data_IF_911790096031
#
_entry.id   IF_911790096031
#
_cell.length_a   1.000
_cell.length_b   1.000
_cell.length_c   1.000
_cell.angle_alpha   90.00
_cell.angle_beta   90.00
_cell.angle_gamma   90.00
#
_symmetry.space_group_name_H-M   'P 1'
#
loop_
_entity.id
_entity.type
_entity.pdbx_description
1 polymer ?
#
# COMPACT_ATOMS: atom_id res chain seq x y z
N UNK A 1 8.25 49.64 -20.54
CA UNK A 1 7.10 49.82 -20.04
C UNK A 1 7.22 48.48 -19.37
N UNK A 2 7.27 48.62 -17.98
CA UNK A 2 7.15 47.37 -17.74
C UNK A 2 6.08 46.40 -17.67
N UNK A 3 5.92 45.65 -18.18
CA UNK A 3 5.05 44.34 -17.84
C UNK A 3 5.09 43.61 -16.46
N UNK A 4 3.61 43.85 -15.95
CA UNK A 4 3.61 43.28 -14.85
C UNK A 4 2.79 41.91 -14.58
N UNK A 5 4.10 41.11 -14.43
CA UNK A 5 3.76 39.47 -13.80
C UNK A 5 2.73 39.48 -12.71
N UNK A 6 1.75 39.00 -12.91
CA UNK A 6 1.25 38.94 -11.48
C UNK A 6 1.29 37.14 -10.83
N UNK A 7 1.46 37.46 -9.30
CA UNK A 7 1.59 36.15 -9.54
C UNK A 7 0.42 34.86 -9.63
N UNK A 8 0.88 33.99 -9.84
CA UNK A 8 0.35 32.57 -10.00
C UNK A 8 -0.21 31.65 -8.75
N UNK A 9 -1.40 32.27 -8.14
CA UNK A 9 -2.30 31.78 -6.63
C UNK A 9 -1.81 30.40 -7.41
N UNK A 10 -1.89 29.37 -6.73
CA UNK A 10 -1.66 27.79 -6.77
C UNK A 10 -3.53 27.60 -6.61
N UNK A 11 -3.98 27.07 -7.52
CA UNK A 11 -5.68 26.90 -7.04
C UNK A 11 -4.79 25.66 -5.36
N UNK A 12 -5.86 25.40 -4.85
CA UNK A 12 -6.28 24.01 -4.20
C UNK A 12 -6.91 23.27 -5.29
N UNK A 13 -6.21 21.83 -5.24
CA UNK A 13 -6.12 20.86 -6.05
C UNK A 13 -7.08 20.08 -5.12
N UNK A 14 -8.50 20.45 -5.67
CA UNK A 14 -9.84 20.14 -5.19
C UNK A 14 -9.76 18.12 -5.56
N UNK A 15 -9.27 17.75 -6.38
CA UNK A 15 -9.09 16.29 -6.71
C UNK A 15 -8.48 15.47 -5.64
N UNK A 16 -9.34 14.32 -5.25
CA UNK A 16 -8.96 13.12 -4.78
C UNK A 16 -7.49 12.95 -5.12
N UNK A 17 -6.38 12.90 -3.78
CA UNK A 17 -5.08 11.98 -4.61
C UNK A 17 -4.89 11.08 -5.42
N UNK A 18 -4.57 10.36 -6.35
CA UNK A 18 -4.34 9.20 -7.05
C UNK A 18 -4.13 8.18 -6.39
N UNK A 19 -4.80 7.08 -6.69
CA UNK A 19 -5.07 5.79 -5.79
C UNK A 19 -3.62 5.12 -5.66
N UNK A 20 -3.15 4.50 -4.69
CA UNK A 20 -1.65 4.24 -4.84
C UNK A 20 -1.63 3.38 -5.91
N UNK A 21 -1.08 3.46 -7.37
CA UNK A 21 -0.94 2.19 -8.46
C UNK A 21 0.72 1.92 -8.47
N UNK A 22 1.42 1.79 -7.45
CA UNK A 22 2.68 1.42 -7.34
C UNK A 22 3.10 -0.22 -7.46
N UNK A 23 3.85 -0.59 -8.46
CA UNK A 23 4.53 -2.37 -8.55
C UNK A 23 5.38 -2.48 -7.68
N UNK A 24 5.63 -3.51 -7.21
CA UNK A 24 6.93 -4.00 -6.80
C UNK A 24 7.70 -4.70 -8.03
N UNK A 25 9.12 -4.37 -8.27
CA UNK A 25 9.82 -4.51 -9.42
C UNK A 25 9.82 -3.38 -10.08
N UNK A 26 8.98 -2.58 -9.87
CA UNK A 26 9.07 -1.68 -10.81
C UNK A 26 9.35 0.06 -9.74
N UNK A 27 9.72 0.01 -8.75
CA UNK A 27 10.08 1.47 -8.21
C UNK A 27 10.30 0.82 -6.63
N UNK A 28 9.86 -0.38 -6.38
CA UNK A 28 9.50 -1.04 -5.23
C UNK A 28 10.68 -1.86 -5.47
N UNK A 29 11.79 -2.36 -4.50
CA UNK A 29 12.86 -3.64 -4.54
C UNK A 29 12.31 -4.85 -3.57
N UNK A 30 12.40 -6.02 -4.46
CA UNK A 30 11.47 -7.50 -3.77
C UNK A 30 12.39 -7.98 -2.60
N UNK A 31 12.22 -7.18 -1.78
CA UNK A 31 13.08 -7.99 -0.67
C UNK A 31 12.04 -7.90 0.47
N UNK A 32 12.36 -9.61 0.91
CA UNK A 32 11.58 -10.21 1.93
C UNK A 32 11.06 -9.51 3.20
N UNK A 33 10.71 -9.56 4.36
CA UNK A 33 9.79 -8.83 5.19
C UNK A 33 10.08 -7.14 5.43
N UNK A 34 10.14 -6.43 3.60
CA UNK A 34 10.03 -5.64 3.43
C UNK A 34 8.66 -4.84 3.43
N UNK A 35 7.44 -5.67 2.95
CA UNK A 35 6.26 -5.53 2.84
C UNK A 35 5.34 -5.63 3.95
N UNK A 36 4.30 -5.11 4.37
CA UNK A 36 3.28 -5.27 5.24
C UNK A 36 1.97 -5.11 4.54
N UNK A 37 1.31 -6.11 4.77
CA UNK A 37 -0.65 -5.87 4.41
C UNK A 37 -1.66 -5.90 5.57
N UNK A 38 -2.41 -4.75 5.12
CA UNK A 38 -3.32 -4.47 5.91
C UNK A 38 -4.59 -4.81 5.43
N UNK A 39 -5.27 -5.69 6.15
CA UNK A 39 -6.63 -6.69 5.47
C UNK A 39 -7.83 -6.34 6.75
N UNK A 40 -8.99 -6.87 6.21
CA UNK A 40 -9.81 -7.08 7.22
C UNK A 40 -11.04 -8.31 6.67
N UNK A 41 -11.53 -8.67 8.13
CA UNK A 41 -11.85 -10.15 7.86
C UNK A 41 -13.35 -10.03 7.03
N UNK A 42 -14.00 -9.12 6.95
CA UNK A 42 -15.05 -9.26 6.52
C UNK A 42 -15.23 -8.67 5.22
N UNK A 43 -13.86 -8.23 4.64
CA UNK A 43 -13.67 -7.98 2.70
C UNK A 43 -13.24 -9.27 1.95
N UNK A 44 -14.10 -9.32 1.05
CA UNK A 44 -13.80 -10.09 0.01
C UNK A 44 -12.16 -9.88 -0.58
N UNK A 45 -11.95 -8.46 -1.12
CA UNK A 45 -11.01 -8.46 -1.71
C UNK A 45 -10.14 -8.93 -0.62
N UNK A 46 -9.86 -8.49 0.51
CA UNK A 46 -8.67 -8.97 1.59
C UNK A 46 -8.67 -10.55 1.91
N UNK A 47 -9.91 -11.18 1.76
CA UNK A 47 -9.55 -12.35 1.66
C UNK A 47 -9.32 -13.24 0.85
N UNK A 48 -9.35 -12.56 -0.32
CA UNK A 48 -8.31 -13.03 -1.19
C UNK A 48 -6.79 -13.03 -1.55
N UNK A 49 -6.62 -11.96 -1.12
CA UNK A 49 -4.98 -11.41 -0.35
C UNK A 49 -4.65 -12.58 0.41
N UNK A 50 -5.47 -12.55 1.51
CA UNK A 50 -4.86 -14.06 2.52
C UNK A 50 -4.91 -15.06 1.62
N UNK A 51 -5.68 -15.37 1.46
CA UNK A 51 -5.86 -17.06 0.60
C UNK A 51 -4.34 -16.86 -0.28
N UNK A 52 -4.09 -15.92 -1.10
CA UNK A 52 -3.38 -15.36 -1.80
C UNK A 52 -1.79 -15.71 -1.45
N UNK A 53 -1.31 -15.01 0.06
CA UNK A 53 -0.55 -15.39 0.58
C UNK A 53 0.28 -16.40 1.14
N UNK A 54 -1.44 -17.35 1.91
CA UNK A 54 -1.15 -19.01 2.49
C UNK A 54 -0.72 -20.00 0.90
N UNK A 55 -1.25 -19.95 -0.14
CA UNK A 55 -1.04 -20.55 -0.98
C UNK A 55 0.26 -20.31 -1.88
N UNK A 56 0.67 -19.21 -1.42
CA UNK A 56 2.03 -18.96 -2.48
C UNK A 56 3.19 -19.17 -1.12
N UNK A 57 3.06 -19.39 -0.33
CA UNK A 57 4.18 -19.31 1.10
C UNK A 57 4.34 -18.59 1.23
N UNK A 58 4.16 -16.90 1.79
CA UNK A 58 4.57 -15.84 1.27
C UNK A 58 4.45 -15.11 3.00
N UNK A 59 3.77 -16.11 3.90
CA UNK A 59 3.12 -15.68 5.74
C UNK A 59 4.45 -15.56 6.31
N UNK A 60 6.01 -16.08 5.96
CA UNK A 60 6.78 -15.74 6.74
C UNK A 60 7.74 -14.63 5.94
N UNK A 61 7.81 -14.16 4.86
CA UNK A 61 8.27 -13.02 4.14
C UNK A 61 7.57 -11.75 4.27
N UNK A 62 6.45 -11.73 4.13
CA UNK A 62 5.60 -11.24 4.24
C UNK A 62 4.26 -10.48 5.76
N UNK A 63 4.40 -10.04 6.20
CA UNK A 63 3.63 -9.23 7.36
C UNK A 63 2.49 -8.58 6.84
N UNK A 64 1.39 -9.76 7.70
CA UNK A 64 -0.17 -9.23 7.67
C UNK A 64 -0.59 -8.89 8.95
N UNK A 65 -1.49 -7.68 8.71
CA UNK A 65 -2.42 -7.28 9.73
C UNK A 65 -3.67 -7.54 9.45
N UNK A 66 -4.42 -8.15 9.75
CA UNK A 66 -6.33 -7.77 10.07
C UNK A 66 -6.75 -7.02 10.99
N UNK A 67 -7.21 -6.04 10.21
CA UNK A 67 -8.14 -4.81 11.05
C UNK A 67 -9.21 -5.44 11.92
N UNK A 68 -9.06 -4.91 13.12
CA UNK A 68 -9.86 -5.25 13.89
C UNK A 68 -11.36 -4.24 13.62
N UNK A 69 -12.23 -4.18 14.86
CA UNK A 69 -13.15 -3.13 14.46
C UNK A 69 -13.21 -1.72 14.97
N UNK A 70 -12.31 -1.67 15.74
CA UNK A 70 -11.64 -0.18 16.48
C UNK A 70 -10.95 0.73 15.79
N UNK A 71 -11.37 1.70 15.03
CA UNK A 71 -10.91 2.83 14.61
C UNK A 71 -9.93 3.60 15.12
N UNK A 72 -9.63 3.58 16.40
CA UNK A 72 -8.77 4.00 17.05
C UNK A 72 -6.97 3.40 17.57
N UNK A 73 -7.25 1.44 17.09
CA UNK A 73 -6.05 0.89 17.20
C UNK A 73 -5.42 1.70 16.24
N UNK A 74 -3.98 1.12 16.78
CA UNK A 74 -2.47 1.48 16.18
C UNK A 74 -2.47 1.47 14.95
N UNK A 75 -3.21 -0.39 14.67
CA UNK A 75 -2.90 -0.52 13.40
C UNK A 75 -3.81 0.60 11.96
N UNK A 76 -4.56 1.21 13.18
CA UNK A 76 -5.44 2.48 11.88
C UNK A 76 -4.57 3.48 12.02
N UNK A 77 -3.86 3.76 13.00
CA UNK A 77 -3.51 5.20 12.99
C UNK A 77 -1.79 5.06 12.28
N UNK A 78 -1.51 3.39 11.93
CA UNK A 78 -0.17 3.26 11.08
C UNK A 78 -0.73 3.55 9.85
N UNK A 79 -1.75 2.69 9.50
CA UNK A 79 -2.60 2.39 8.02
C UNK A 79 -2.43 3.84 7.45
N UNK A 80 -2.88 4.95 8.50
CA UNK A 80 -3.31 6.45 8.29
C UNK A 80 -2.54 6.86 8.33
N UNK A 81 -1.38 7.23 8.78
CA UNK A 81 0.83 7.60 8.35
C UNK A 81 0.97 7.13 7.28
N UNK A 82 0.48 5.74 6.90
CA UNK A 82 1.35 5.35 5.60
C UNK A 82 0.44 6.03 4.08
N UNK A 83 -0.59 6.18 4.24
CA UNK A 83 -1.58 7.06 3.40
C UNK A 83 -0.79 8.18 3.13
N UNK A 84 -1.21 8.96 4.08
CA UNK A 84 -0.43 10.33 4.15
C UNK A 84 0.79 10.45 3.65
N UNK A 85 1.48 9.39 4.17
CA UNK A 85 2.73 9.24 3.49
C UNK A 85 3.61 9.52 1.58
N UNK A 86 2.15 8.24 1.34
CA UNK A 86 1.91 8.25 -0.49
C UNK A 86 2.28 9.40 -0.66
N UNK A 87 0.95 10.67 -0.39
CA UNK A 87 0.15 11.80 -1.07
C UNK A 87 0.33 12.49 -0.24
N UNK A 88 0.50 13.84 -0.39
CA UNK A 88 0.29 14.96 0.40
C UNK A 88 -1.05 15.41 0.71
N UNK A 89 -1.44 14.99 1.57
CA UNK A 89 -3.01 15.22 1.75
C UNK A 89 -3.62 14.11 1.79
N UNK A 90 -3.61 12.92 2.59
CA UNK A 90 -4.63 11.76 2.17
C UNK A 90 -6.17 12.35 3.15
N UNK A 91 -7.62 13.20 2.46
CA UNK A 91 -8.47 13.08 3.26
C UNK A 91 -9.59 12.17 2.78
N UNK A 92 -8.94 10.93 2.00
CA UNK A 92 -9.52 9.56 1.92
C UNK A 92 -9.64 9.00 3.01
N UNK A 93 -11.15 7.87 2.65
CA UNK A 93 -11.15 6.55 3.05
C UNK A 93 -9.80 5.63 3.44
N UNK A 94 -9.09 5.25 4.44
CA UNK A 94 -8.81 4.44 4.31
C UNK A 94 -9.29 2.53 3.95
N UNK A 95 -8.34 2.46 2.48
CA UNK A 95 -8.59 1.13 1.67
C UNK A 95 -8.22 0.00 2.24
N UNK A 96 -8.86 -1.46 2.05
CA UNK A 96 -8.51 -2.53 2.27
C UNK A 96 -8.31 -3.29 1.09
N UNK A 97 -7.85 -4.50 0.92
CA UNK A 97 -6.06 -4.51 1.30
C UNK A 97 -5.45 -3.22 0.40
N UNK A 98 -4.46 -2.98 1.58
CA UNK A 98 -3.31 -2.13 1.06
C UNK A 98 -1.95 -3.11 1.54
N UNK A 99 -1.19 -2.66 0.57
CA UNK A 99 0.02 -3.01 0.52
C UNK A 99 1.29 -2.15 1.09
N UNK A 100 1.94 -1.94 1.61
CA UNK A 100 2.75 -0.87 2.70
C UNK A 100 3.96 -1.17 2.20
N UNK A 101 5.06 -0.33 2.15
CA UNK A 101 6.78 -0.60 2.12
C UNK A 101 7.11 0.01 3.15
N UNK A 102 7.29 -0.48 4.09
CA UNK A 102 7.98 -0.58 5.54
C UNK A 102 9.13 0.33 5.98
N UNK A 103 9.76 0.58 4.45
CA UNK A 103 11.11 1.24 4.73
C UNK A 103 10.77 2.47 4.07
N UNK A 104 9.85 3.22 3.06
CA UNK A 104 9.53 4.54 2.91
C UNK A 104 8.25 4.42 3.69
N UNK A 105 7.76 3.50 4.86
CA UNK A 105 6.15 3.99 5.35
C UNK A 105 4.77 4.36 3.98
N UNK A 106 5.06 3.78 3.40
CA UNK A 106 4.17 4.12 2.04
C UNK A 106 3.52 3.40 1.12
N UNK A 107 1.89 3.42 1.17
CA UNK A 107 1.31 2.52 0.47
C UNK A 107 1.69 2.35 -0.67
N UNK A 108 2.06 1.22 -1.45
CA UNK A 108 2.59 0.87 -2.90
C UNK A 108 1.38 0.75 -3.40
N UNK A 109 0.22 -0.15 -2.81
CA UNK A 109 -1.19 0.03 -3.96
C UNK A 109 -2.21 -0.71 -3.10
N UNK A 110 -3.06 -0.04 -3.25
CA UNK A 110 -4.33 -0.41 -2.62
C UNK A 110 -5.26 -0.70 -3.79
N UNK A 111 -4.72 -1.95 -5.01
CA UNK A 111 -5.60 -2.43 -5.90
C UNK A 111 -5.23 -3.53 -5.53
N UNK A 112 -6.42 -4.73 -5.57
CA UNK A 112 -6.59 -5.82 -5.27
C UNK A 112 -5.98 -6.71 -6.63
N UNK A 113 -6.24 -6.27 -7.65
CA UNK A 113 -5.10 -7.07 -9.02
C UNK A 113 -3.68 -6.97 -9.11
N UNK A 114 -3.46 -5.88 -8.99
CA UNK A 114 -1.93 -5.11 -8.72
C UNK A 114 -1.56 -5.83 -7.59
N UNK A 115 -1.95 -5.86 -6.11
CA UNK A 115 -1.05 -6.86 -5.01
C UNK A 115 -1.79 -8.36 -5.35
N UNK A 116 -2.20 -8.76 -5.89
CA UNK A 116 -2.15 -10.11 -6.40
C UNK A 116 -1.25 -10.59 -7.44
N UNK A 117 -0.73 -9.60 -8.40
CA UNK A 117 0.17 -10.06 -9.33
C UNK A 117 1.99 -9.91 -8.62
N UNK A 118 1.80 -8.55 -7.42
CA UNK A 118 2.74 -8.49 -7.07
C UNK A 118 3.26 -9.84 -6.08
N UNK A 119 2.36 -10.09 -5.42
CA UNK A 119 2.62 -11.74 -4.72
C UNK A 119 2.91 -12.54 -5.60
N UNK A 120 1.92 -12.88 -6.66
CA UNK A 120 3.04 -13.68 -7.43
C UNK A 120 4.35 -13.57 -8.00
N UNK A 121 4.50 -12.25 -8.37
CA UNK A 121 5.69 -11.60 -8.99
C UNK A 121 7.06 -12.46 -7.85
N UNK A 122 6.68 -11.58 -6.33
CA UNK A 122 7.43 -12.16 -5.30
C UNK A 122 7.67 -13.28 -5.12
N UNK A 123 6.55 -14.51 -4.97
CA UNK A 123 6.91 -15.67 -4.99
C UNK A 123 7.63 -16.78 -6.06
N UNK A 124 7.64 -16.13 -7.32
CA UNK A 124 8.62 -16.63 -8.26
C UNK A 124 9.78 -15.87 -7.97
N UNK A 125 10.01 -15.07 -7.07
CA UNK A 125 11.71 -14.02 -6.80
C UNK A 125 12.54 -14.87 -5.95
N UNK A 126 13.72 -14.94 -6.41
CA UNK A 126 14.60 -16.05 -6.15
C UNK A 126 14.86 -15.73 -4.45
N UNK A 127 15.11 -14.41 -3.82
CA UNK A 127 14.80 -14.06 -2.81
C UNK A 127 13.92 -14.26 -2.05
N UNK A 128 12.40 -14.54 -2.00
CA UNK A 128 11.76 -15.71 -1.33
C UNK A 128 11.61 -16.92 -1.36
N UNK A 129 12.49 -17.47 -2.29
CA UNK A 129 12.27 -19.36 -2.54
C UNK A 129 13.23 -19.55 -1.43
N UNK A 130 14.22 -18.61 -1.06
CA UNK A 130 15.47 -19.29 0.27
C UNK A 130 14.94 -19.36 1.38
N UNK A 131 13.93 -19.43 1.83
CA UNK A 131 13.06 -19.60 3.33
C UNK A 131 11.96 -20.19 3.26
N UNK A 132 11.81 -21.42 2.36
CA UNK A 132 11.01 -22.09 2.44
C UNK A 132 11.41 -23.30 2.91
#
# INVERSE_FOLDING_TARGET
MSHTVLPRTPLPRTSPAPAPRGRIGAGFSPVPHRYHLYLRADCLPSQQVTAALAALGLDRSITATVLGTEPRAAEYTALRLAYEATGHHFDGALTVPALVDTWSGRVVSDHTPDILDDLRFLAAHPAFRAGS
#
